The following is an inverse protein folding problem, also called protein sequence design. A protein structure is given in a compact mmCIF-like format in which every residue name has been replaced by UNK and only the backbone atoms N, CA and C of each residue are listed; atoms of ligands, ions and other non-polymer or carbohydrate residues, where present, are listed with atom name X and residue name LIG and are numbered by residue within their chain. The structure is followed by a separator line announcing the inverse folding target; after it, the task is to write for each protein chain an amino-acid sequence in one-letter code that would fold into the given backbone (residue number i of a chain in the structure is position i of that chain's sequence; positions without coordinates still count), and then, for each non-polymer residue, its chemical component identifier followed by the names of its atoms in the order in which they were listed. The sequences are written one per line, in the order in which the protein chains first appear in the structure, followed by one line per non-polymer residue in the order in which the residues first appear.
data_IF_185508067900
#
_entry.id   IF_185508067900
#
_cell.length_a   1.000
_cell.length_b   1.000
_cell.length_c   1.000
_cell.angle_alpha   90.00
_cell.angle_beta   90.00
_cell.angle_gamma   90.00
#
_symmetry.space_group_name_H-M   'P 1'
#
loop_
_entity.id
_entity.type
_entity.pdbx_description
1 polymer ?
#
# COMPACT_ATOMS: atom_id res chain seq x y z
N UNK A 1 3.64 -10.29 -7.76
CA UNK A 1 2.47 -10.43 -8.41
C UNK A 1 2.18 -10.02 -9.11
N UNK A 2 1.16 -10.72 -9.96
CA UNK A 2 0.62 -10.39 -11.43
C UNK A 2 -0.49 -9.61 -11.28
N UNK A 3 -1.06 -8.99 -12.57
CA UNK A 3 -2.04 -7.64 -12.36
C UNK A 3 -3.12 -8.85 -11.98
N UNK A 4 -3.49 -9.42 -11.82
CA UNK A 4 -5.11 -10.41 -11.98
C UNK A 4 -4.38 -11.12 -10.14
N UNK A 5 -3.74 -11.76 -10.27
CA UNK A 5 -3.63 -11.36 -8.30
C UNK A 5 -3.62 -10.46 -7.50
N UNK A 6 -3.14 -9.12 -7.85
CA UNK A 6 -3.42 -7.92 -7.33
C UNK A 6 -4.75 -7.29 -7.30
N UNK A 7 -5.82 -7.73 -8.81
CA UNK A 7 -7.13 -7.39 -8.45
C UNK A 7 -7.58 -8.53 -7.67
N UNK A 8 -7.44 -9.66 -7.68
CA UNK A 8 -8.22 -10.74 -6.99
C UNK A 8 -8.29 -10.07 -5.00
N UNK A 9 -6.79 -9.70 -4.88
CA UNK A 9 -6.60 -9.69 -3.72
C UNK A 9 -7.19 -7.70 -3.23
N UNK A 10 -7.51 -7.02 -4.06
CA UNK A 10 -8.49 -6.04 -3.90
C UNK A 10 -9.52 -5.94 -3.55
N UNK A 11 -10.10 -7.25 -4.51
CA UNK A 11 -11.64 -7.31 -4.46
C UNK A 11 -11.63 -8.37 -3.49
N UNK A 12 -11.34 -9.15 -2.91
CA UNK A 12 -11.19 -10.00 -1.64
C UNK A 12 -11.40 -8.83 -0.72
N UNK A 13 -10.60 -7.95 -0.30
CA UNK A 13 -10.41 -7.32 0.79
C UNK A 13 -11.15 -6.11 0.71
N UNK A 14 -11.86 -5.07 -0.67
CA UNK A 14 -13.24 -4.55 -0.82
C UNK A 14 -14.21 -4.87 -0.23
N UNK A 15 -14.42 -6.22 -0.02
CA UNK A 15 -15.85 -7.37 -0.15
C UNK A 15 -15.77 -7.45 1.75
N UNK A 16 -15.13 -6.99 2.34
CA UNK A 16 -14.58 -7.26 3.67
C UNK A 16 -15.40 -5.61 4.32
N UNK A 17 -16.81 -6.13 5.64
CA UNK A 17 -17.31 -5.25 5.98
C UNK A 17 -16.77 -4.40 6.59
N UNK A 18 -15.71 -4.69 7.21
CA UNK A 18 -14.67 -3.26 7.77
C UNK A 18 -13.76 -2.59 7.06
N UNK A 19 -13.71 -2.90 5.84
CA UNK A 19 -13.17 -2.26 4.90
C UNK A 19 -14.20 -0.87 4.34
N UNK A 20 -13.90 0.11 4.54
CA UNK A 20 -14.84 0.92 3.81
C UNK A 20 -14.06 1.30 2.29
N UNK A 21 -12.68 1.30 1.78
CA UNK A 21 -12.33 1.63 1.10
C UNK A 21 -10.85 0.94 0.87
N UNK A 22 -10.53 0.62 -0.76
CA UNK A 22 -9.53 -0.30 -0.44
C UNK A 22 -8.66 0.06 -2.23
N UNK A 23 -7.09 0.53 -2.13
CA UNK A 23 -6.78 1.10 -3.78
C UNK A 23 -5.05 0.35 -3.61
N UNK A 24 -5.03 -0.17 -4.77
CA UNK A 24 -3.45 -0.43 -4.90
C UNK A 24 -2.47 0.85 -5.22
N UNK A 25 -1.66 1.10 -4.61
CA UNK A 25 -0.61 1.49 -5.47
C UNK A 25 0.44 0.73 -6.13
N UNK A 26 1.25 1.39 -6.96
CA UNK A 26 2.23 0.71 -8.08
C UNK A 26 3.51 1.09 -7.35
N UNK A 27 4.42 0.63 -8.11
CA UNK A 27 5.52 0.55 -7.40
C UNK A 27 5.82 2.55 -8.19
N UNK A 28 6.05 2.55 -8.76
CA UNK A 28 5.98 4.03 -9.86
C UNK A 28 5.50 5.11 -8.72
N UNK A 29 3.53 4.93 -8.77
CA UNK A 29 3.77 6.10 -7.82
C UNK A 29 3.85 6.18 -6.42
N UNK A 30 4.03 5.02 -5.85
CA UNK A 30 4.58 5.10 -4.31
C UNK A 30 6.10 5.92 -4.32
N UNK A 31 7.07 6.03 -5.52
CA UNK A 31 8.29 6.77 -5.77
C UNK A 31 8.05 7.91 -5.96
N UNK A 32 6.46 8.30 -6.89
CA UNK A 32 6.32 9.98 -7.03
C UNK A 32 5.62 10.21 -6.23
N UNK A 33 4.93 9.83 -4.99
CA UNK A 33 4.49 10.31 -4.09
C UNK A 33 5.78 10.58 -2.55
N UNK A 34 6.50 9.27 -2.81
CA UNK A 34 8.15 9.48 -2.01
C UNK A 34 9.02 10.88 -2.39
N UNK A 35 8.90 10.92 -3.75
CA UNK A 35 9.79 12.24 -4.22
C UNK A 35 9.07 13.61 -3.39
N UNK A 36 7.80 13.30 -3.10
CA UNK A 36 6.97 15.18 -2.75
C UNK A 36 7.52 14.65 -1.28
N UNK A 37 6.95 13.69 -0.26
CA UNK A 37 6.93 13.23 0.84
C UNK A 37 8.21 13.86 1.41
N UNK A 38 9.66 13.81 0.84
CA UNK A 38 11.17 13.82 1.58
C UNK A 38 11.90 14.76 0.62
N UNK A 39 10.98 15.37 -0.22
CA UNK A 39 11.24 16.93 -0.68
C UNK A 39 12.61 18.28 -0.39
N UNK A 40 12.03 17.66 1.37
CA UNK A 40 13.22 18.38 2.00
C UNK A 40 14.36 17.57 2.40
N UNK A 41 14.56 16.55 1.91
CA UNK A 41 15.71 15.44 2.89
C UNK A 41 16.49 15.19 1.30
N UNK A 42 17.40 15.95 1.01
CA UNK A 42 18.25 15.35 -0.17
C UNK A 42 19.13 14.15 -0.19
N UNK A 43 19.32 13.80 1.36
CA UNK A 43 20.23 12.00 0.97
C UNK A 43 18.92 11.23 1.45
N UNK A 44 17.59 11.59 1.86
CA UNK A 44 16.44 10.47 1.54
C UNK A 44 16.32 10.16 -0.59
N UNK A 45 16.34 11.43 -0.70
CA UNK A 45 16.18 11.54 -2.30
C UNK A 45 17.05 10.94 -3.11
N UNK A 46 18.35 11.05 -2.72
CA UNK A 46 19.45 10.23 -3.14
C UNK A 46 19.05 8.62 -3.04
N UNK A 47 18.88 8.51 -2.03
CA UNK A 47 18.61 6.66 -1.35
C UNK A 47 17.67 6.51 -2.74
N UNK A 48 16.58 7.09 -2.77
CA UNK A 48 15.34 6.54 -3.63
C UNK A 48 15.79 6.57 -5.18
N UNK A 49 16.52 7.47 -5.34
CA UNK A 49 17.25 7.51 -6.62
C UNK A 49 17.95 6.19 -6.97
N UNK A 50 18.88 6.39 -6.41
CA UNK A 50 19.96 5.26 -6.04
C UNK A 50 19.44 3.47 -6.17
N UNK A 51 18.38 3.94 -5.45
CA UNK A 51 17.24 2.29 -4.88
C UNK A 51 15.95 2.56 -4.73
N UNK A 52 15.49 2.63 -6.64
CA UNK A 52 13.95 2.53 -6.71
C UNK A 52 13.26 1.59 -6.08
N UNK A 53 13.73 0.37 -5.93
CA UNK A 53 13.01 -1.00 -5.28
C UNK A 53 12.80 -1.01 -3.85
N UNK A 54 13.13 -0.06 -2.99
CA UNK A 54 13.17 0.64 -1.76
C UNK A 54 11.44 0.19 -1.69
N UNK A 55 10.67 0.94 -2.52
CA UNK A 55 8.98 1.29 -2.30
C UNK A 55 8.57 -0.26 -2.79
N UNK A 56 7.84 -0.74 -2.33
CA UNK A 56 7.02 -1.84 -2.75
C UNK A 56 6.05 -1.42 -3.16
N UNK A 57 5.09 -2.24 -4.60
CA UNK A 57 3.99 -1.63 -4.61
C UNK A 57 3.29 -2.30 -3.31
N UNK A 58 2.04 -1.95 -2.64
CA UNK A 58 0.79 -1.92 -1.59
C UNK A 58 -0.54 -2.08 -2.12
N UNK A 59 -1.24 -2.37 -1.42
CA UNK A 59 -3.00 -1.87 -1.22
C UNK A 59 -3.05 -0.98 0.07
N UNK A 60 -3.42 -0.04 -0.34
CA UNK A 60 -4.04 0.59 1.05
C UNK A 60 -5.35 0.77 1.47
N UNK A 61 -5.76 0.15 2.53
CA UNK A 61 -6.98 -0.38 3.13
C UNK A 61 -7.72 0.70 4.32
N UNK A 62 -8.75 1.05 3.89
CA UNK A 62 -9.45 2.33 5.01
C UNK A 62 -10.38 1.18 5.89
N UNK A 63 -10.22 1.16 7.37
CA UNK A 63 -10.95 0.93 8.08
C UNK A 63 -12.30 1.47 8.41
N UNK A 64 -13.63 1.37 8.08
CA UNK A 64 -14.77 1.48 8.48
C UNK A 64 -14.77 2.26 10.18
N UNK A 65 -13.87 1.77 10.64
CA UNK A 65 -14.08 1.58 11.95
C UNK A 65 -12.40 1.39 12.60
N UNK A 66 -12.08 2.55 13.14
CA UNK A 66 -10.33 2.87 13.54
C UNK A 66 -9.86 1.47 14.33
N UNK A 67 -10.92 0.76 15.11
CA UNK A 67 -10.78 -0.24 16.00
C UNK A 67 -10.61 -1.50 15.66
N UNK A 68 -11.06 -1.86 14.37
CA UNK A 68 -11.03 -2.70 13.60
C UNK A 68 -9.59 -2.72 12.88
N UNK A 69 -8.58 -2.57 12.96
CA UNK A 69 -7.42 -2.05 12.48
C UNK A 69 -6.75 -3.76 12.53
N UNK A 70 -6.84 -3.91 14.07
CA UNK A 70 -5.87 -5.04 14.40
C UNK A 70 -7.33 -6.47 13.53
N UNK A 71 -8.11 -6.22 13.23
CA UNK A 71 -8.75 -7.40 12.39
C UNK A 71 -8.73 -7.79 11.23
N UNK A 72 -8.68 -6.88 10.58
CA UNK A 72 -8.03 -6.37 9.20
C UNK A 72 -6.54 -6.75 8.73
N UNK A 73 -5.52 -6.78 10.26
CA UNK A 73 -4.44 -7.30 9.87
C UNK A 73 -4.54 -8.64 9.99
N UNK A 74 -4.78 -9.09 11.10
CA UNK A 74 -4.63 -10.76 11.63
C UNK A 74 -5.56 -11.16 9.74
N UNK A 75 -6.67 -10.93 9.40
CA UNK A 75 -7.13 -11.34 8.10
C UNK A 75 -6.05 -11.43 7.12
N UNK A 76 -5.42 -10.45 6.91
CA UNK A 76 -4.20 -10.25 5.79
C UNK A 76 -3.16 -10.87 6.00
N UNK A 77 -2.36 -11.88 7.20
CA UNK A 77 -2.04 -12.37 7.88
C UNK A 77 -2.06 -14.01 7.83
N UNK A 78 -3.22 -13.81 7.50
CA UNK A 78 -4.47 -15.58 7.87
C UNK A 78 -3.76 -15.94 6.37
N UNK A 79 -3.32 -16.93 6.06
CA UNK A 79 -3.04 -17.82 4.63
C UNK A 79 -4.19 -18.48 3.86
#
# INVERSE_FOLDING_TARGET
MTAEATADLQNEVASWPQVSDVFFVSKPAAFDEALVLFSNDEAMLRVLEENPDLLPASLRVQPTDPEDYDLIVIRLESP
#
